data_IF_902030172371
#
_entry.id   IF_902030172371
#
_cell.length_a   1.000
_cell.length_b   1.000
_cell.length_c   1.000
_cell.angle_alpha   90.00
_cell.angle_beta   90.00
_cell.angle_gamma   90.00
#
_symmetry.space_group_name_H-M   'P 1'
#
loop_
_entity.id
_entity.type
_entity.pdbx_description
1 polymer ?
#
# COMPACT_ATOMS: atom_id res chain seq x y z
N UNK A 1 10.88 -9.58 12.57
CA UNK A 1 10.70 -10.67 13.40
C UNK A 1 9.10 -10.82 13.27
N UNK A 2 8.67 -10.41 14.62
CA UNK A 2 7.33 -10.00 15.35
C UNK A 2 6.25 -9.38 14.28
N UNK A 3 6.87 -8.31 13.72
CA UNK A 3 5.38 -7.52 13.15
C UNK A 3 5.01 -8.53 12.04
N UNK A 4 5.77 -9.18 11.25
CA UNK A 4 5.74 -10.04 10.20
C UNK A 4 4.55 -11.10 10.68
N UNK A 5 5.07 -11.85 11.41
CA UNK A 5 3.83 -12.85 12.37
C UNK A 5 2.87 -12.27 12.83
N UNK A 6 3.10 -10.85 13.69
CA UNK A 6 1.28 -10.80 13.87
C UNK A 6 0.39 -10.57 12.60
N UNK A 7 1.30 -9.56 11.26
CA UNK A 7 0.25 -9.53 10.17
C UNK A 7 -0.04 -10.88 9.69
N UNK A 8 0.68 -12.04 9.67
CA UNK A 8 0.57 -13.40 8.89
C UNK A 8 -0.80 -13.63 9.87
N UNK A 9 -0.31 -13.94 11.03
CA UNK A 9 -1.39 -14.25 11.83
C UNK A 9 -2.63 -13.72 11.49
N UNK A 10 -2.90 -12.50 11.79
CA UNK A 10 -3.82 -12.05 11.55
C UNK A 10 -4.87 -11.82 10.11
N UNK A 11 -3.84 -11.87 9.20
CA UNK A 11 -4.40 -12.19 7.52
C UNK A 11 -4.71 -13.59 7.52
N UNK A 12 -4.20 -14.47 8.25
CA UNK A 12 -4.44 -16.07 7.69
C UNK A 12 -6.00 -16.43 8.55
N UNK A 13 -5.92 -15.67 10.13
CA UNK A 13 -7.39 -15.76 10.91
C UNK A 13 -8.16 -15.27 10.09
N UNK A 14 -8.17 -13.77 9.50
CA UNK A 14 -8.96 -12.80 8.73
C UNK A 14 -9.54 -13.93 7.37
N UNK A 15 -8.90 -13.97 6.38
CA UNK A 15 -9.31 -14.57 5.55
C UNK A 15 -9.35 -15.83 5.65
N UNK A 16 -9.00 -16.47 6.48
CA UNK A 16 -9.54 -17.98 6.63
C UNK A 16 -10.65 -18.20 7.12
N UNK A 17 -11.00 -17.23 7.58
CA UNK A 17 -12.70 -17.60 8.34
C UNK A 17 -13.72 -16.96 7.29
N UNK A 18 -13.26 -16.04 6.65
CA UNK A 18 -13.48 -15.43 5.47
C UNK A 18 -13.94 -16.17 4.39
N UNK A 19 -12.97 -17.15 4.07
CA UNK A 19 -12.87 -18.25 2.76
C UNK A 19 -13.79 -19.15 3.36
N UNK A 20 -13.60 -19.60 4.73
CA UNK A 20 -14.57 -20.81 5.05
C UNK A 20 -16.33 -20.26 5.22
N UNK A 21 -16.15 -19.31 5.26
CA UNK A 21 -17.73 -18.78 5.20
C UNK A 21 -18.16 -18.42 3.59
N UNK A 22 -17.71 -18.27 3.06
CA UNK A 22 -17.66 -17.93 1.78
C UNK A 22 -17.99 -18.74 0.58
N UNK A 23 -16.90 -19.89 0.67
CA UNK A 23 -16.72 -20.52 -0.07
C UNK A 23 -16.73 -22.11 0.71
N UNK A 24 -16.39 -22.40 1.83
CA UNK A 24 -16.48 -23.83 2.38
C UNK A 24 -14.99 -24.02 2.49
N UNK A 25 -14.80 -25.38 2.73
CA UNK A 25 -14.20 -26.11 2.66
C UNK A 25 -13.65 -26.60 1.36
N UNK A 26 -14.86 -27.79 0.95
CA UNK A 26 -14.89 -28.33 -0.40
C UNK A 26 -14.53 -26.96 -2.01
N UNK A 27 -14.75 -25.81 -1.28
CA UNK A 27 -14.46 -25.08 -2.53
C UNK A 27 -13.30 -24.45 -2.42
N UNK A 28 -12.66 -24.55 -1.34
CA UNK A 28 -10.75 -24.43 -1.41
C UNK A 28 -10.14 -25.33 -1.56
N UNK A 29 -10.47 -26.69 -1.37
CA UNK A 29 -9.95 -27.72 -2.07
C UNK A 29 -10.02 -28.00 -3.55
N UNK A 30 -10.97 -27.40 -3.69
CA UNK A 30 -11.23 -27.00 -5.21
C UNK A 30 -10.15 -26.15 -6.24
N UNK A 31 -9.63 -25.39 -5.37
CA UNK A 31 -9.27 -24.38 -5.93
C UNK A 31 -7.75 -25.04 -6.87
N UNK A 32 -7.75 -24.32 -8.19
CA UNK A 32 -6.85 -24.72 -9.34
C UNK A 32 -5.01 -24.70 -8.80
N UNK A 33 -4.08 -25.27 -9.18
CA UNK A 33 -3.32 -25.31 -8.75
C UNK A 33 -2.63 -23.98 -9.38
N UNK A 34 -3.19 -23.53 -10.39
CA UNK A 34 -2.39 -22.38 -10.83
C UNK A 34 -2.98 -21.10 -10.08
N UNK A 35 -4.50 -21.32 -10.00
CA UNK A 35 -4.83 -19.99 -9.09
C UNK A 35 -4.11 -20.23 -7.55
N UNK A 36 -3.78 -21.41 -7.06
CA UNK A 36 -2.96 -20.87 -5.92
C UNK A 36 -1.54 -21.05 -5.77
N UNK A 37 -0.58 -21.40 -6.71
CA UNK A 37 0.74 -20.15 -7.10
C UNK A 37 0.53 -18.86 -7.50
N UNK A 38 -0.62 -18.59 -8.32
CA UNK A 38 -0.75 -17.00 -8.46
C UNK A 38 -1.27 -16.13 -6.83
N UNK A 39 -1.89 -16.35 -6.04
CA UNK A 39 -2.23 -16.75 -5.01
C UNK A 39 -0.98 -16.55 -3.86
N UNK A 40 -0.09 -16.96 -3.85
CA UNK A 40 0.72 -17.56 -3.02
C UNK A 40 1.80 -16.50 -3.32
N UNK A 41 1.77 -16.13 -4.87
CA UNK A 41 3.19 -15.52 -5.97
C UNK A 41 2.70 -14.07 -5.00
N UNK A 42 1.43 -14.07 -5.38
CA UNK A 42 1.06 -12.28 -4.58
C UNK A 42 0.88 -12.26 -3.03
N UNK A 43 1.39 -13.39 -2.66
CA UNK A 43 0.98 -13.15 -0.75
C UNK A 43 2.58 -12.55 -0.26
N UNK A 44 3.41 -13.29 -1.36
CA UNK A 44 4.74 -13.29 -0.86
C UNK A 44 5.32 -11.78 -1.57
N UNK A 45 4.86 -11.16 -2.60
CA UNK A 45 5.48 -9.99 -3.51
C UNK A 45 4.21 -9.09 -1.82
N UNK A 46 3.44 -9.57 -1.75
CA UNK A 46 2.64 -8.38 -0.39
C UNK A 46 3.73 -8.30 0.47
N UNK A 47 4.07 -9.55 1.32
CA UNK A 47 4.77 -9.68 2.02
C UNK A 47 5.86 -8.96 1.81
N UNK A 48 6.77 -8.96 0.60
CA UNK A 48 8.20 -8.75 0.86
C UNK A 48 7.82 -7.02 0.64
N UNK A 49 6.80 -6.41 0.10
CA UNK A 49 6.99 -4.89 0.27
C UNK A 49 6.31 -4.48 1.39
N UNK A 50 5.18 -5.31 2.55
CA UNK A 50 5.33 -4.80 3.61
C UNK A 50 6.91 -4.84 4.23
N UNK A 51 7.52 -6.31 4.51
CA UNK A 51 9.54 -5.80 4.96
C UNK A 51 9.63 -4.40 4.85
N UNK A 52 9.57 -4.04 3.35
CA UNK A 52 10.32 -3.09 3.45
C UNK A 52 9.99 -2.12 3.14
N UNK A 53 8.38 -1.52 3.42
CA UNK A 53 7.84 -0.35 4.07
C UNK A 53 8.28 -0.08 5.48
N UNK A 54 8.24 -1.48 6.36
CA UNK A 54 8.49 -1.36 7.57
C UNK A 54 9.79 -1.07 7.99
N UNK A 55 10.47 -1.44 7.17
CA UNK A 55 12.39 -1.20 7.21
C UNK A 55 12.43 0.32 6.74
N UNK A 56 11.35 0.94 5.85
CA UNK A 56 11.27 2.61 5.29
C UNK A 56 11.29 3.34 6.67
N UNK A 57 10.80 3.07 7.32
CA UNK A 57 9.95 3.49 8.56
C UNK A 57 10.84 4.03 9.58
N UNK A 58 11.96 3.03 9.64
CA UNK A 58 13.04 2.75 10.51
C UNK A 58 14.02 4.15 10.29
N UNK A 59 14.48 4.28 9.13
CA UNK A 59 15.46 5.11 8.47
C UNK A 59 14.59 6.32 7.74
N UNK A 60 13.39 6.58 7.49
CA UNK A 60 12.87 7.18 7.27
C UNK A 60 11.54 8.11 8.02
N UNK A 61 10.77 9.41 7.51
CA UNK A 61 9.81 9.89 8.19
C UNK A 61 8.71 9.36 8.11
N UNK A 62 7.37 9.11 8.70
CA UNK A 62 6.03 8.66 8.61
C UNK A 62 5.25 9.12 7.77
N UNK A 63 5.66 10.24 7.22
CA UNK A 63 4.50 11.05 6.42
C UNK A 63 5.24 10.50 4.78
N UNK A 64 6.61 10.17 4.57
CA UNK A 64 7.04 9.31 3.59
C UNK A 64 6.12 8.03 3.14
N UNK A 65 6.24 6.98 4.20
CA UNK A 65 5.58 5.72 3.95
C UNK A 65 4.23 5.93 4.40
N UNK A 66 3.51 6.63 5.23
CA UNK A 66 2.60 6.55 4.32
C UNK A 66 2.24 7.56 2.95
N UNK A 67 2.64 7.89 2.31
CA UNK A 67 2.26 8.26 1.22
C UNK A 67 2.50 7.40 0.40
N UNK A 68 3.74 6.30 0.33
CA UNK A 68 3.80 5.40 -0.56
C UNK A 68 2.61 4.30 -0.34
N UNK A 69 2.19 3.79 1.02
CA UNK A 69 1.02 3.26 1.10
C UNK A 69 -0.32 4.04 0.34
N UNK A 70 -0.41 5.38 0.51
CA UNK A 70 -1.49 5.69 -0.24
C UNK A 70 -1.47 5.56 -1.84
N UNK A 71 -0.17 5.58 -2.37
CA UNK A 71 -0.29 5.35 -3.52
C UNK A 71 -0.11 4.10 -4.31
N UNK A 72 0.00 3.40 -3.52
CA UNK A 72 -0.49 1.87 -3.26
C UNK A 72 -1.74 1.25 -3.81
N UNK A 73 -2.81 1.99 -3.14
CA UNK A 73 -4.32 2.00 -3.28
C UNK A 73 -4.39 2.79 -5.12
N UNK A 74 -3.81 3.72 -5.29
CA UNK A 74 -4.03 4.58 -6.81
C UNK A 74 -3.59 3.80 -7.53
N UNK A 75 -2.00 2.67 -7.17
CA UNK A 75 -1.67 2.20 -8.27
C UNK A 75 -2.30 1.20 -8.58
N UNK A 76 -3.03 0.19 -7.42
CA UNK A 76 -3.57 -0.83 -7.52
C UNK A 76 -5.17 -0.92 -8.31
N UNK A 77 -5.96 0.22 -8.34
CA UNK A 77 -7.05 1.11 -9.03
C UNK A 77 -6.40 1.44 -10.93
N UNK A 78 -5.35 2.03 -10.88
CA UNK A 78 -5.10 2.36 -12.20
C UNK A 78 -4.58 0.81 -12.80
N UNK A 79 -3.89 -0.60 -12.08
CA UNK A 79 -4.01 -1.27 -12.62
C UNK A 79 -5.20 -2.58 -12.87
N UNK A 80 -6.11 -2.36 -12.18
CA UNK A 80 -7.52 -2.99 -12.01
C UNK A 80 -8.03 -2.22 -13.46
N UNK A 81 -8.32 -0.97 -13.88
CA UNK A 81 -8.46 -0.25 -15.27
C UNK A 81 -7.91 -1.16 -16.47
N UNK A 82 -6.46 -1.27 -16.13
CA UNK A 82 -5.61 -1.63 -17.85
C UNK A 82 -5.77 -2.71 -17.38
N UNK A 83 -5.61 -4.08 -16.36
CA UNK A 83 -5.69 -5.16 -16.97
C UNK A 83 -7.34 -5.74 -17.12
N UNK A 84 -8.40 -5.35 -16.76
CA UNK A 84 -9.54 -5.51 -16.26
C UNK A 84 -10.47 -4.87 -17.70
N UNK A 85 -10.31 -3.86 -18.04
CA UNK A 85 -10.52 -3.32 -19.14
C UNK A 85 -11.42 -2.71 -19.42
N UNK A 86 -11.75 -2.45 -17.68
CA UNK A 86 -13.28 -2.10 -17.36
C UNK A 86 -13.12 -0.67 -17.46
N UNK A 87 -14.88 0.43 -17.67
CA UNK A 87 -14.37 1.46 -18.10
C UNK A 87 -14.36 2.51 -16.23
N UNK A 88 -12.99 3.61 -16.81
CA UNK A 88 -12.82 4.27 -15.29
C UNK A 88 -13.83 4.75 -14.59
N UNK A 89 -14.54 4.49 -13.88
CA UNK A 89 -15.86 5.13 -12.68
C UNK A 89 -15.15 6.96 -12.42
N UNK A 90 -15.99 7.41 -12.66
CA UNK A 90 -15.92 9.34 -12.37
C UNK A 90 -15.55 9.14 -10.79
N UNK A 91 -15.80 7.95 -9.90
CA UNK A 91 -15.51 8.10 -8.14
C UNK A 91 -13.84 7.44 -8.32
N UNK A 92 -13.54 6.28 -9.22
CA UNK A 92 -11.86 5.97 -9.16
C UNK A 92 -11.19 7.04 -9.10
N UNK A 93 -11.42 8.19 -10.33
CA UNK A 93 -10.83 8.55 -10.97
C UNK A 93 -10.33 10.08 -10.19
N UNK A 94 -11.83 10.50 -9.38
CA UNK A 94 -11.24 11.60 -8.80
C UNK A 94 -10.93 10.94 -7.20
N UNK A 95 -10.82 9.29 -6.65
CA UNK A 95 -9.94 9.32 -5.68
C UNK A 95 -8.13 8.73 -6.13
N UNK A 96 -7.99 9.10 -7.26
CA UNK A 96 -6.54 8.77 -7.84
C UNK A 96 -6.18 10.11 -7.78
N UNK A 97 -7.11 11.16 -8.80
CA UNK A 97 -6.50 12.63 -8.23
C UNK A 97 -6.23 13.03 -7.02
N UNK A 98 -7.14 13.03 -6.37
CA UNK A 98 -7.28 13.16 -4.66
C UNK A 98 -5.80 12.43 -4.44
N UNK A 99 -5.03 11.75 -4.86
CA UNK A 99 -4.47 10.88 -3.86
C UNK A 99 -2.71 11.70 -4.24
N UNK A 100 -3.26 11.82 -6.05
CA UNK A 100 -2.18 12.83 -6.57
C UNK A 100 -1.80 13.82 -5.80
N UNK A 101 -2.92 14.55 -5.73
CA UNK A 101 -2.37 16.43 -5.05
C UNK A 101 -2.12 16.10 -3.83
N UNK A 102 -2.90 15.29 -3.13
CA UNK A 102 -2.38 14.61 -1.48
C UNK A 102 -0.55 15.11 -1.90
N UNK A 103 -0.32 13.93 -2.49
CA UNK A 103 1.02 13.51 -2.88
C UNK A 103 1.95 14.95 -2.93
N UNK A 104 1.40 15.99 -3.98
CA UNK A 104 2.43 17.21 -4.30
C UNK A 104 2.13 17.96 -3.21
N UNK A 105 0.81 18.37 -2.53
CA UNK A 105 1.06 18.90 -1.51
C UNK A 105 2.33 18.72 -0.60
N UNK A 106 1.59 17.29 -0.09
CA UNK A 106 2.87 16.88 0.79
C UNK A 106 4.43 17.30 0.92
N UNK A 107 5.13 17.03 -0.97
CA UNK A 107 6.57 17.69 -0.92
C UNK A 107 6.47 18.82 -1.22
N UNK A 108 5.57 19.68 -1.17
CA UNK A 108 5.48 21.34 -0.80
C UNK A 108 5.87 21.50 0.09
N UNK A 109 5.79 21.09 1.10
CA UNK A 109 5.80 21.65 2.76
C UNK A 109 7.00 21.25 3.25
N UNK A 110 8.24 20.61 2.67
CA UNK A 110 9.33 20.51 3.02
C UNK A 110 10.75 21.17 2.88
N UNK A 111 10.04 22.63 1.89
CA UNK A 111 11.03 23.42 1.49
C UNK A 111 9.78 24.85 2.33
N UNK A 112 11.04 25.08 3.34
CA UNK A 112 11.45 25.91 3.52
C UNK A 112 12.51 25.60 5.44
N UNK A 113 13.14 24.90 4.57
CA UNK A 113 14.50 24.81 5.83
C UNK A 113 15.17 25.62 5.57
N UNK A 114 15.55 25.88 4.53
CA UNK A 114 16.77 27.34 4.10
C UNK A 114 16.43 28.50 4.45
N UNK A 115 15.31 29.11 4.66
CA UNK A 115 15.15 30.15 5.19
C UNK A 115 16.00 30.73 6.46
N UNK A 116 15.29 29.82 7.51
CA UNK A 116 15.64 29.75 8.97
C UNK A 116 17.33 29.62 9.21
N UNK A 117 17.88 28.97 8.77
CA UNK A 117 19.43 29.24 8.21
C UNK A 117 19.85 30.53 8.16
N UNK A 118 19.43 31.52 7.09
CA UNK A 118 19.33 32.39 6.40
C UNK A 118 19.28 33.48 7.63
N UNK A 119 18.51 33.82 8.35
CA UNK A 119 17.86 34.47 9.50
C UNK A 119 18.85 34.39 10.57
N UNK A 120 19.74 33.57 10.72
CA UNK A 120 20.42 33.21 12.04
C UNK A 120 21.98 33.89 11.36
N UNK A 121 22.53 33.83 10.01
CA UNK A 121 23.43 34.52 10.05
C UNK A 121 23.22 36.21 9.91
N UNK A 122 21.94 36.10 9.77
CA UNK A 122 21.95 37.61 9.64
C UNK A 122 21.82 38.63 10.45
N UNK A 123 21.97 37.92 12.33
CA UNK A 123 21.86 38.84 13.44
C UNK A 123 23.27 38.81 13.81
N UNK A 124 23.59 40.73 14.04
CA UNK A 124 24.94 40.76 14.27
C UNK A 124 25.09 40.51 16.00
#
# INVERSE_FOLDING_TARGET
PAMLFTVSIVGMLSLGSISLWRIGVDGMLATTPHNLWLMLLAGVCNAAAFVALTKSLQYTSLVFVNAINATQATLAALMGVFFFQEPPSPWLLTGVGLTIVGLLLMRKRRLPANRVAAEIQEEP
#
